data_IF_592540619975
#
_entry.id   IF_592540619975
#
_cell.length_a   1.000
_cell.length_b   1.000
_cell.length_c   1.000
_cell.angle_alpha   90.00
_cell.angle_beta   90.00
_cell.angle_gamma   90.00
#
_symmetry.space_group_name_H-M   'P 1'
#
loop_
_entity.id
_entity.type
_entity.pdbx_description
1 polymer ?
#
# COMPACT_ATOMS: atom_id res chain seq x y z
N UNK A 1 8.43 15.25 1.44
CA UNK A 1 8.49 14.29 0.53
C UNK A 1 8.81 13.34 1.02
N UNK A 2 7.41 12.26 1.61
CA UNK A 2 8.22 10.99 2.41
C UNK A 2 7.80 9.70 1.45
N UNK A 3 8.58 9.20 1.53
CA UNK A 3 8.37 7.48 0.67
C UNK A 3 8.30 6.27 1.91
N UNK A 4 6.99 5.77 1.82
CA UNK A 4 6.81 4.17 2.09
C UNK A 4 7.82 3.38 1.72
N UNK A 5 8.43 2.62 2.38
CA UNK A 5 9.62 1.56 1.76
C UNK A 5 8.89 0.08 2.19
N UNK A 6 8.03 0.10 2.78
CA UNK A 6 7.61 -1.33 3.08
C UNK A 6 5.80 -0.97 3.39
N UNK A 7 4.99 -1.80 2.74
CA UNK A 7 3.60 -1.57 2.97
C UNK A 7 2.89 -3.11 2.50
N UNK A 8 1.79 -3.58 3.06
CA UNK A 8 1.52 -4.93 2.77
C UNK A 8 -0.26 -3.77 2.37
N UNK A 9 -0.25 -3.55 1.12
CA UNK A 9 -1.82 -3.20 0.59
C UNK A 9 -2.17 -3.74 -0.21
N UNK A 10 -1.77 -4.76 -0.73
CA UNK A 10 -2.11 -6.42 -1.24
C UNK A 10 -2.95 -6.85 -0.56
N UNK A 11 -3.11 -7.02 1.06
CA UNK A 11 -3.82 -7.70 2.19
C UNK A 11 -5.08 -7.16 2.07
N UNK A 12 -6.19 -8.52 2.32
CA UNK A 12 -7.62 -8.58 1.97
C UNK A 12 -8.46 -7.50 2.68
N UNK A 13 -7.54 -7.13 3.94
CA UNK A 13 -8.41 -6.15 5.44
C UNK A 13 -8.10 -4.83 4.51
N UNK A 14 -7.22 -4.51 3.29
CA UNK A 14 -7.54 -3.30 3.03
C UNK A 14 -8.25 -3.21 1.67
N UNK A 15 -8.88 -4.35 1.30
CA UNK A 15 -10.05 -3.73 0.45
C UNK A 15 -11.21 -3.38 0.02
N UNK A 16 -11.80 -2.95 1.44
CA UNK A 16 -12.87 -2.40 2.13
C UNK A 16 -12.64 -0.59 2.07
N UNK A 17 -11.48 -0.42 2.20
CA UNK A 17 -10.90 1.27 2.68
C UNK A 17 -9.66 1.52 2.32
N UNK A 18 -9.32 0.91 0.56
CA UNK A 18 -8.06 1.24 0.25
C UNK A 18 -7.88 2.51 -0.34
N UNK A 19 -8.89 3.16 -0.68
CA UNK A 19 -8.78 4.90 -1.23
C UNK A 19 -8.77 5.53 -0.18
N UNK A 20 -9.49 5.03 0.80
CA UNK A 20 -9.44 6.02 2.48
C UNK A 20 -7.69 6.18 2.97
N UNK A 21 -7.36 4.89 2.91
CA UNK A 21 -5.74 4.94 3.31
C UNK A 21 -4.89 5.75 2.83
N UNK A 22 -4.91 5.44 1.29
CA UNK A 22 -4.41 6.43 0.27
C UNK A 22 -4.37 7.73 0.36
N UNK A 23 -5.75 8.50 0.62
CA UNK A 23 -5.95 9.26 1.27
C UNK A 23 -5.54 9.83 2.29
N UNK A 24 -5.71 9.45 3.38
CA UNK A 24 -5.06 9.26 4.64
C UNK A 24 -3.39 9.32 4.48
N UNK A 25 -2.71 8.75 3.81
CA UNK A 25 -1.42 8.59 3.48
C UNK A 25 -1.19 9.78 2.69
N UNK A 26 -1.63 10.41 1.82
CA UNK A 26 -1.22 11.82 0.92
C UNK A 26 -1.53 12.74 1.90
N UNK A 27 -2.50 13.35 2.87
CA UNK A 27 -2.63 13.74 3.72
C UNK A 27 -1.87 13.94 4.97
N UNK A 28 -1.23 13.00 5.02
CA UNK A 28 0.38 12.81 5.87
C UNK A 28 1.65 12.82 5.29
N UNK A 29 1.38 13.51 3.84
CA UNK A 29 2.67 13.42 3.10
C UNK A 29 3.66 12.70 2.42
N UNK A 30 2.80 11.18 2.50
CA UNK A 30 3.26 10.22 1.79
C UNK A 30 2.91 10.44 0.07
N UNK A 31 4.14 10.38 -0.37
CA UNK A 31 3.74 10.50 -1.86
C UNK A 31 4.19 9.72 -2.54
N UNK A 32 4.52 8.54 -2.25
CA UNK A 32 5.24 7.13 -2.18
C UNK A 32 5.05 5.97 -1.28
N UNK A 33 4.76 5.01 -2.21
CA UNK A 33 4.48 3.73 -1.38
C UNK A 33 5.16 2.59 -2.10
N UNK A 34 5.73 1.49 -1.34
CA UNK A 34 6.02 0.59 -1.92
C UNK A 34 5.56 -0.61 -1.20
N UNK A 35 5.10 -1.18 -2.00
CA UNK A 35 3.77 -2.65 -1.47
C UNK A 35 4.59 -4.33 -2.11
N UNK A 36 4.98 -5.04 -0.89
CA UNK A 36 5.66 -6.03 -0.85
C UNK A 36 5.00 -7.23 -1.12
N UNK A 37 5.66 -8.33 -1.73
CA UNK A 37 5.15 -9.37 -2.18
C UNK A 37 5.86 -10.39 -1.06
N UNK A 38 4.91 -10.83 -0.55
CA UNK A 38 5.59 -12.27 0.61
C UNK A 38 5.57 -13.67 -0.23
N UNK A 39 5.11 -13.66 -0.90
CA UNK A 39 5.05 -15.00 -2.39
C UNK A 39 4.56 -14.69 -3.45
N UNK A 40 4.83 -15.59 -4.64
CA UNK A 40 4.54 -15.63 -5.38
C UNK A 40 3.50 -14.57 -5.97
N UNK A 41 2.12 -15.19 -5.39
CA UNK A 41 0.77 -14.68 -5.65
C UNK A 41 0.58 -13.22 -5.21
N UNK A 42 1.21 -13.05 -3.73
CA UNK A 42 1.06 -11.82 -3.26
C UNK A 42 1.95 -10.70 -4.27
N UNK A 43 2.94 -11.65 -4.52
CA UNK A 43 3.77 -10.33 -5.85
C UNK A 43 3.20 -10.16 -6.64
N UNK A 44 2.50 -10.68 -7.53
CA UNK A 44 1.34 -10.25 -8.47
C UNK A 44 0.47 -9.11 -7.91
N UNK A 45 -0.14 -9.30 -7.27
CA UNK A 45 -1.12 -8.69 -6.37
C UNK A 45 -0.20 -7.35 -5.87
N UNK A 46 0.34 -7.45 -5.36
CA UNK A 46 1.48 -5.97 -5.23
C UNK A 46 1.20 -5.00 -6.22
N UNK A 47 0.87 -3.85 -6.25
CA UNK A 47 0.83 -2.73 -6.76
C UNK A 47 1.80 -1.14 -6.42
#
# INVERSE_FOLDING_TARGET
MLVETHAHLDYPDFANDFDEVLGRATEAGVTRIITIGTSIESSRRAV
#
